data_IF_980895704238
#
_entry.id   IF_980895704238
#
_cell.length_a   1.000
_cell.length_b   1.000
_cell.length_c   1.000
_cell.angle_alpha   90.00
_cell.angle_beta   90.00
_cell.angle_gamma   90.00
#
_symmetry.space_group_name_H-M   'P 1'
#
loop_
_entity.id
_entity.type
_entity.pdbx_description
1 polymer ?
#
# COMPACT_ATOMS: atom_id res chain seq x y z
N UNK A 1 -13.64 -25.69 27.14
CA UNK A 1 -13.18 -24.76 26.70
C UNK A 1 -13.37 -23.93 26.11
N UNK A 2 -13.75 -22.63 26.27
CA UNK A 2 -13.97 -20.96 25.25
C UNK A 2 -12.79 -20.61 24.44
N UNK A 3 -12.59 -20.89 23.35
CA UNK A 3 -11.35 -20.53 23.00
C UNK A 3 -11.71 -19.08 22.55
N UNK A 4 -11.41 -17.78 22.59
CA UNK A 4 -11.60 -16.47 21.94
C UNK A 4 -11.13 -15.89 21.25
N UNK A 5 -11.09 -15.20 20.41
CA UNK A 5 -9.96 -15.20 19.38
C UNK A 5 -9.37 -13.67 19.18
N UNK A 6 -8.09 -13.62 19.38
CA UNK A 6 -7.24 -12.93 19.44
C UNK A 6 -7.13 -11.66 18.72
N UNK A 7 -6.93 -9.99 18.57
CA UNK A 7 -7.41 -9.18 17.71
C UNK A 7 -6.41 -9.77 16.61
N UNK A 8 -4.83 -10.24 16.69
CA UNK A 8 -4.45 -10.67 15.62
C UNK A 8 -4.64 -11.52 14.89
N UNK A 9 -5.64 -12.27 15.28
CA UNK A 9 -6.05 -13.65 14.73
C UNK A 9 -7.84 -13.38 14.01
N UNK A 10 -8.43 -11.90 14.06
CA UNK A 10 -9.24 -11.46 13.79
C UNK A 10 -8.37 -10.81 12.17
N UNK A 11 -7.29 -10.48 12.23
CA UNK A 11 -6.55 -9.37 11.08
C UNK A 11 -6.52 -10.87 10.15
N UNK A 12 -6.19 -12.18 11.05
CA UNK A 12 -5.94 -13.54 10.20
C UNK A 12 -6.73 -13.95 9.36
N UNK A 13 -7.96 -13.28 9.26
CA UNK A 13 -9.85 -13.43 8.62
C UNK A 13 -9.18 -12.66 6.84
N UNK A 14 -8.21 -11.87 6.96
CA UNK A 14 -8.11 -11.21 5.34
C UNK A 14 -7.43 -11.91 4.33
N UNK A 15 -7.46 -13.65 4.67
CA UNK A 15 -6.61 -14.34 3.81
C UNK A 15 -5.30 -13.60 3.49
N UNK A 16 -4.89 -13.20 4.93
CA UNK A 16 -2.98 -13.05 5.29
C UNK A 16 -2.44 -14.19 6.39
N UNK A 17 -1.59 -14.80 5.98
CA UNK A 17 -0.88 -15.28 6.24
C UNK A 17 -0.53 -15.25 7.91
N UNK A 18 -0.72 -16.04 9.51
CA UNK A 18 -0.30 -15.63 10.34
C UNK A 18 1.09 -15.71 10.55
N UNK A 19 1.89 -16.56 9.79
CA UNK A 19 3.29 -16.03 9.91
C UNK A 19 3.88 -14.59 9.24
N UNK A 20 3.36 -13.62 8.70
CA UNK A 20 3.24 -12.41 7.81
C UNK A 20 2.37 -11.36 9.04
N UNK A 21 1.34 -11.55 9.99
CA UNK A 21 0.98 -10.79 11.13
C UNK A 21 1.89 -11.21 12.39
N UNK A 22 2.50 -12.07 12.79
CA UNK A 22 3.77 -12.18 13.38
C UNK A 22 4.97 -11.40 13.14
N UNK A 23 5.30 -11.68 11.72
CA UNK A 23 6.33 -10.90 11.42
C UNK A 23 6.37 -9.41 11.52
N UNK A 24 5.60 -8.52 11.41
CA UNK A 24 4.86 -7.53 11.03
C UNK A 24 4.85 -6.63 12.83
N UNK A 25 4.24 -7.61 13.87
CA UNK A 25 4.40 -7.37 14.94
C UNK A 25 5.77 -7.29 15.53
N UNK A 26 6.40 -8.00 15.30
CA UNK A 26 8.17 -7.97 15.13
C UNK A 26 8.93 -7.10 14.80
N UNK A 27 8.85 -6.41 14.06
CA UNK A 27 9.27 -6.02 13.31
C UNK A 27 8.75 -4.67 13.13
N UNK A 28 7.69 -4.25 13.75
CA UNK A 28 7.04 -3.02 13.69
C UNK A 28 7.94 -2.19 15.16
N UNK A 29 8.11 -1.20 14.81
CA UNK A 29 8.71 0.19 16.31
C UNK A 29 7.84 1.65 16.01
N UNK A 30 7.73 1.88 17.05
CA UNK A 30 7.00 3.26 17.05
C UNK A 30 7.83 4.08 16.13
N UNK A 31 9.27 4.28 15.98
CA UNK A 31 10.03 5.16 15.30
C UNK A 31 10.37 4.64 13.94
N UNK A 32 9.58 3.50 13.48
CA UNK A 32 9.38 3.30 11.81
C UNK A 32 9.01 4.38 11.02
N UNK A 33 9.65 4.33 10.14
CA UNK A 33 9.57 5.32 8.47
C UNK A 33 9.01 4.99 7.65
N UNK A 34 8.66 5.85 6.24
CA UNK A 34 8.04 5.19 5.04
C UNK A 34 9.52 4.25 4.37
N UNK A 35 10.62 4.41 4.07
CA UNK A 35 11.50 2.95 4.21
C UNK A 35 11.47 1.38 4.92
N UNK A 36 10.76 1.68 6.62
CA UNK A 36 11.04 0.67 7.06
C UNK A 36 9.41 -0.09 6.91
N UNK A 37 8.69 0.34 6.48
CA UNK A 37 7.03 0.01 6.46
C UNK A 37 7.17 -0.69 5.12
N UNK A 38 8.49 0.19 4.63
CA UNK A 38 7.80 -0.56 2.72
C UNK A 38 8.79 -1.67 2.70
N UNK A 39 10.00 -2.20 3.32
CA UNK A 39 10.63 -3.07 4.04
C UNK A 39 9.75 -4.29 5.10
N UNK A 40 8.84 -3.82 5.76
CA UNK A 40 8.11 -4.89 6.34
C UNK A 40 7.37 -5.05 5.46
N UNK A 41 6.94 -4.16 4.57
CA UNK A 41 5.39 -4.97 3.57
C UNK A 41 6.22 -6.08 2.80
N UNK A 42 7.18 -5.81 2.15
CA UNK A 42 7.91 -6.96 1.34
C UNK A 42 8.65 -7.97 2.02
N UNK A 43 9.19 -8.36 3.70
CA UNK A 43 9.20 -9.29 3.95
C UNK A 43 7.84 -9.84 4.60
N UNK A 44 6.81 -9.91 3.84
CA UNK A 44 5.27 -10.60 4.32
C UNK A 44 5.91 -12.20 3.32
N UNK A 45 5.18 -13.33 4.07
CA UNK A 45 5.50 -14.48 3.63
C UNK A 45 5.20 -14.89 2.22
N UNK A 46 3.85 -14.08 2.13
CA UNK A 46 3.09 -14.09 0.61
C UNK A 46 3.96 -13.35 -0.76
N UNK A 47 4.76 -12.61 -0.14
CA UNK A 47 5.74 -12.04 -1.29
C UNK A 47 6.85 -12.76 -1.22
N UNK A 48 7.10 -14.52 -0.50
CA UNK A 48 7.86 -15.10 -0.96
C UNK A 48 7.42 -16.55 -2.24
N UNK A 49 6.06 -16.07 -2.61
CA UNK A 49 5.43 -17.10 -3.35
C UNK A 49 5.76 -16.55 -4.54
N UNK A 50 6.49 -15.14 -4.49
CA UNK A 50 6.83 -14.69 -6.01
C UNK A 50 7.90 -15.81 -6.81
N UNK A 51 7.84 -16.42 -8.13
CA UNK A 51 8.18 -17.26 -9.09
C UNK A 51 9.81 -16.53 -8.94
N UNK A 52 10.81 -17.43 -8.61
CA UNK A 52 12.25 -16.97 -9.23
C UNK A 52 12.60 -17.92 -10.49
N UNK A 53 12.86 -17.27 -11.39
CA UNK A 53 13.40 -17.56 -12.33
C UNK A 53 14.41 -17.19 -12.66
N UNK A 54 15.88 -18.02 -13.44
CA UNK A 54 16.52 -17.80 -13.90
C UNK A 54 17.20 -16.42 -14.75
N UNK A 55 18.30 -15.76 -14.60
CA UNK A 55 18.10 -14.72 -15.36
C UNK A 55 17.59 -13.72 -14.69
N UNK A 56 16.51 -13.63 -14.05
CA UNK A 56 15.30 -12.25 -13.61
C UNK A 56 16.64 -11.28 -12.65
N UNK A 57 17.73 -11.90 -12.19
CA UNK A 57 18.31 -11.53 -10.91
C UNK A 57 19.09 -9.93 -11.06
N UNK A 58 19.69 -10.15 -13.02
CA UNK A 58 20.60 -9.26 -13.68
C UNK A 58 19.43 -7.81 -13.97
N UNK A 59 18.22 -8.10 -14.31
CA UNK A 59 17.15 -7.33 -14.15
C UNK A 59 16.68 -6.50 -13.38
N UNK A 60 16.31 -7.54 -11.79
CA UNK A 60 16.28 -7.09 -10.44
C UNK A 60 17.46 -6.05 -10.13
N UNK A 61 18.59 -6.38 -10.21
CA UNK A 61 19.63 -5.28 -9.80
C UNK A 61 19.67 -3.78 -10.63
N UNK A 62 19.41 -4.02 -11.92
CA UNK A 62 19.07 -2.85 -12.15
C UNK A 62 18.24 -2.14 -12.00
N UNK A 63 17.09 -2.51 -11.10
CA UNK A 63 16.01 -1.68 -10.67
C UNK A 63 16.09 -1.39 -9.90
N UNK A 64 16.67 -2.24 -8.55
CA UNK A 64 17.51 -1.90 -7.14
C UNK A 64 18.27 -0.76 -7.14
N UNK A 65 19.46 -0.32 -8.34
CA UNK A 65 20.37 0.35 -8.33
C UNK A 65 19.42 2.01 -8.68
N UNK A 66 18.42 1.72 -9.54
CA UNK A 66 17.76 3.42 -9.84
C UNK A 66 16.71 3.41 -8.73
N UNK A 67 16.80 2.73 -7.86
CA UNK A 67 15.32 3.00 -6.56
C UNK A 67 15.82 3.74 -5.28
N UNK A 68 14.40 4.95 -5.08
CA UNK A 68 14.80 5.58 -4.31
C UNK A 68 15.14 5.48 -2.99
N UNK A 69 14.84 4.13 -2.39
CA UNK A 69 15.61 3.84 -1.36
C UNK A 69 16.25 2.60 -1.59
N UNK A 70 17.79 2.64 -1.17
CA UNK A 70 18.56 1.69 -1.13
C UNK A 70 18.52 0.57 -0.02
N UNK A 71 18.07 -0.52 -0.66
CA UNK A 71 18.16 -1.95 0.27
C UNK A 71 19.44 -2.34 0.74
N UNK A 72 19.84 -2.63 2.33
CA UNK A 72 20.53 -2.95 2.49
C UNK A 72 21.59 -4.16 2.28
N UNK A 73 22.50 -4.18 1.68
CA UNK A 73 22.78 -5.75 1.21
C UNK A 73 21.83 -6.48 0.29
N UNK A 74 21.20 -6.19 -0.90
CA UNK A 74 20.59 -7.09 -1.76
C UNK A 74 20.88 -8.33 -2.00
N UNK A 75 20.43 -9.53 -1.76
CA UNK A 75 20.40 -11.05 -2.52
C UNK A 75 19.43 -10.36 -3.62
N UNK A 76 20.01 -10.55 -4.87
CA UNK A 76 18.90 -10.66 -6.13
C UNK A 76 17.78 -11.29 -6.28
N UNK A 77 18.63 -12.85 -5.91
CA UNK A 77 17.30 -13.98 -6.03
C UNK A 77 16.72 -14.17 -5.29
N UNK A 78 16.44 -13.03 -3.96
CA UNK A 78 15.54 -13.47 -2.54
C UNK A 78 14.32 -12.44 -3.28
N UNK A 79 13.22 -13.43 -3.22
CA UNK A 79 11.74 -13.09 -3.83
C UNK A 79 11.28 -11.69 -2.55
N UNK A 80 11.77 -11.12 -1.54
CA UNK A 80 11.19 -10.12 -0.55
C UNK A 80 12.35 -9.14 -1.83
N UNK A 81 13.40 -8.79 -1.87
CA UNK A 81 14.11 -7.74 -2.52
C UNK A 81 13.48 -7.84 -3.80
N UNK A 82 12.79 -8.65 -4.71
CA UNK A 82 12.37 -8.40 -5.73
C UNK A 82 11.17 -8.01 -5.84
N UNK A 83 10.35 -8.01 -4.71
CA UNK A 83 9.40 -7.51 -4.17
C UNK A 83 9.16 -6.23 -3.82
N UNK A 84 10.68 -5.52 -3.03
CA UNK A 84 11.00 -4.45 -2.77
C UNK A 84 10.70 -3.69 -4.04
N UNK A 85 11.61 -4.25 -4.16
CA UNK A 85 12.09 -3.34 -5.80
C UNK A 85 11.03 -3.05 -6.74
N UNK A 86 10.11 -3.82 -7.42
CA UNK A 86 9.01 -3.95 -8.16
C UNK A 86 7.87 -3.21 -7.08
N UNK A 87 7.58 -2.67 -6.25
CA UNK A 87 6.92 -1.57 -5.58
C UNK A 87 7.30 -0.29 -5.40
N UNK A 88 8.56 0.03 -5.83
CA UNK A 88 9.25 0.81 -5.64
C UNK A 88 9.41 1.81 -7.38
N UNK A 89 9.62 0.35 -8.15
CA UNK A 89 9.13 0.77 -10.01
C UNK A 89 8.03 1.35 -10.06
N UNK A 90 6.60 0.63 -9.35
CA UNK A 90 5.17 1.09 -9.30
C UNK A 90 5.18 2.46 -8.59
N UNK A 91 5.63 3.05 -7.29
CA UNK A 91 5.31 4.39 -7.10
C UNK A 91 6.71 5.13 -8.05
N UNK A 92 7.07 4.63 -8.90
CA UNK A 92 7.97 5.68 -9.69
C UNK A 92 7.50 5.60 -10.94
N UNK A 93 5.96 5.03 -11.39
CA UNK A 93 5.31 5.23 -12.38
C UNK A 93 6.32 4.54 -13.96
N UNK A 94 7.58 3.81 -13.66
CA UNK A 94 8.48 2.96 -14.50
C UNK A 94 7.63 1.74 -15.14
N UNK A 95 7.58 1.55 -15.85
CA UNK A 95 6.75 0.43 -16.70
C UNK A 95 8.47 -0.44 -16.64
N UNK A 96 7.53 -1.95 -16.30
CA UNK A 96 8.37 -2.90 -16.14
C UNK A 96 7.56 -4.32 -17.11
N UNK A 97 8.41 -4.69 -17.96
CA UNK A 97 8.39 -5.47 -19.51
C UNK A 97 8.14 -6.93 -18.75
N UNK A 98 7.16 -8.19 -19.68
CA UNK A 98 7.60 -9.20 -19.24
C UNK A 98 7.12 -9.97 -18.09
N UNK A 99 7.84 -10.79 -17.87
CA UNK A 99 7.35 -11.52 -16.47
C UNK A 99 7.28 -10.67 -15.69
N UNK A 100 8.26 -10.16 -15.14
CA UNK A 100 8.48 -8.81 -14.13
C UNK A 100 7.13 -8.23 -13.87
N UNK A 101 6.25 -7.47 -14.90
CA UNK A 101 5.17 -6.95 -14.91
C UNK A 101 4.02 -8.01 -14.16
N UNK A 102 3.92 -9.31 -14.79
CA UNK A 102 2.77 -10.13 -14.18
C UNK A 102 3.17 -10.29 -12.38
N UNK A 103 4.35 -10.41 -12.21
CA UNK A 103 5.03 -10.72 -10.82
C UNK A 103 4.65 -9.21 -10.16
N UNK A 104 4.58 -7.86 -10.93
CA UNK A 104 4.55 -6.70 -9.87
C UNK A 104 2.62 -6.51 -10.02
N UNK A 105 1.79 -6.90 -10.98
CA UNK A 105 0.64 -7.35 -10.32
C UNK A 105 -0.28 -8.02 -9.45
N UNK A 106 0.76 -9.02 -9.05
CA UNK A 106 0.31 -10.19 -8.14
C UNK A 106 1.19 -9.70 -6.71
N UNK A 107 1.90 -9.17 -7.32
CA UNK A 107 2.62 -8.26 -5.52
C UNK A 107 1.32 -7.01 -5.03
N UNK A 108 1.29 -6.04 -6.40
CA UNK A 108 -0.15 -4.99 -6.01
C UNK A 108 -1.32 -5.57 -5.17
N UNK A 109 -1.70 -6.85 -5.36
CA UNK A 109 -3.02 -7.09 -4.91
C UNK A 109 -2.74 -7.66 -3.73
N UNK A 110 -1.48 -8.47 -3.66
CA UNK A 110 -0.99 -8.85 -1.70
C UNK A 110 -1.50 -7.57 -1.42
N UNK A 111 -0.15 -6.34 -1.65
CA UNK A 111 -0.16 -5.45 -0.87
C UNK A 111 -1.37 -5.08 -0.36
N UNK A 112 -2.38 -4.43 -0.92
CA UNK A 112 -3.62 -3.74 -0.54
C UNK A 112 -3.78 -4.16 0.69
N UNK A 113 -4.00 -6.06 0.77
CA UNK A 113 -4.48 -6.74 1.95
C UNK A 113 -3.38 -6.47 3.48
N UNK A 114 -2.01 -6.84 2.91
CA UNK A 114 -0.66 -7.10 3.58
C UNK A 114 -0.97 -5.57 4.51
N UNK A 115 -1.21 -4.41 3.83
CA UNK A 115 -1.37 -2.73 4.02
C UNK A 115 -2.56 -2.61 5.03
N UNK A 116 -3.49 -3.49 4.85
CA UNK A 116 -5.00 -3.37 5.61
C UNK A 116 -4.40 -4.19 6.98
N UNK A 117 -4.06 -5.20 7.07
CA UNK A 117 -3.24 -5.95 8.09
C UNK A 117 -2.47 -5.46 9.18
N UNK A 118 -1.61 -4.28 8.35
CA UNK A 118 -0.31 -3.73 9.14
C UNK A 118 -1.02 -2.61 10.01
N UNK A 119 -2.11 -1.95 8.99
CA UNK A 119 -2.72 -0.74 9.74
C UNK A 119 -3.45 -1.25 11.19
N UNK A 120 -4.26 -2.25 10.86
CA UNK A 120 -4.59 -3.17 11.86
C UNK A 120 -4.39 -3.16 13.07
N UNK A 121 -2.88 -3.98 13.13
CA UNK A 121 -1.78 -4.42 14.33
C UNK A 121 -1.46 -3.03 14.52
N UNK A 122 -0.95 -1.85 13.96
CA UNK A 122 -0.26 -0.88 14.49
C UNK A 122 -1.65 -0.40 15.36
N UNK A 123 -2.73 -0.25 14.62
CA UNK A 123 -3.81 0.45 15.64
C UNK A 123 -4.13 -0.24 16.69
N UNK A 124 -3.84 -1.47 17.32
CA UNK A 124 -4.36 -2.36 18.13
C UNK A 124 -2.95 -2.14 19.20
N UNK A 125 -1.74 -1.15 18.94
CA UNK A 125 -0.94 -1.03 20.01
C UNK A 125 -1.29 0.70 19.70
N UNK A 126 -1.56 1.37 18.84
CA UNK A 126 -2.03 2.56 19.90
C UNK A 126 -0.65 3.96 19.14
N UNK A 127 -0.12 3.36 18.10
CA UNK A 127 1.08 4.18 17.14
C UNK A 127 0.44 5.20 16.34
N UNK A 128 -0.96 5.97 16.51
CA UNK A 128 -0.64 7.26 15.20
C UNK A 128 -0.09 7.79 14.37
N UNK A 129 0.95 8.09 14.81
CA UNK A 129 1.87 8.56 13.94
C UNK A 129 2.25 7.82 12.65
N UNK A 130 2.45 6.35 12.85
CA UNK A 130 2.77 5.14 12.28
C UNK A 130 1.21 4.80 11.70
N UNK A 131 0.17 4.53 12.18
CA UNK A 131 -0.67 4.25 11.56
C UNK A 131 -1.04 5.35 9.95
N UNK A 132 -0.80 6.66 10.80
CA UNK A 132 -1.01 7.55 9.01
C UNK A 132 0.25 7.79 8.07
N UNK A 133 1.07 6.99 8.57
CA UNK A 133 2.40 6.73 7.64
C UNK A 133 1.66 5.30 6.73
N UNK A 134 1.26 4.63 7.52
CA UNK A 134 1.07 3.20 6.92
C UNK A 134 0.06 3.31 5.92
N UNK A 135 -1.45 4.37 6.34
CA UNK A 135 -2.43 5.02 5.87
C UNK A 135 -1.71 5.67 4.35
N UNK A 136 -0.90 6.32 4.45
CA UNK A 136 0.13 7.05 3.25
C UNK A 136 0.70 6.09 2.35
N UNK A 137 0.84 5.53 2.60
CA UNK A 137 1.78 3.84 2.18
C UNK A 137 0.69 3.45 1.22
N UNK A 138 -0.74 2.84 1.79
CA UNK A 138 -1.65 2.64 1.04
C UNK A 138 -2.17 3.67 -0.22
N UNK A 139 -2.34 4.83 -0.02
CA UNK A 139 -2.59 6.11 -0.90
C UNK A 139 -1.15 5.49 -1.97
N UNK A 140 -0.36 5.42 -1.57
CA UNK A 140 0.95 5.45 -2.73
C UNK A 140 0.97 4.05 -3.33
N UNK A 141 0.39 3.12 -2.94
CA UNK A 141 0.12 1.95 -3.96
C UNK A 141 -0.85 1.63 -4.58
N UNK A 142 -1.84 2.66 -4.17
CA UNK A 142 -3.19 2.49 -4.97
C UNK A 142 -2.98 3.60 -6.06
N UNK A 143 -2.80 4.51 -6.12
CA UNK A 143 -2.21 5.94 -6.81
C UNK A 143 -1.17 5.86 -8.15
N UNK A 144 -0.21 4.41 -7.48
CA UNK A 144 1.17 4.45 -8.25
C UNK A 144 2.23 5.52 -8.19
N UNK A 145 2.18 6.67 -6.50
CA UNK A 145 2.72 7.62 -6.71
C UNK A 145 3.54 7.67 -5.63
N UNK A 146 4.49 8.33 -5.35
CA UNK A 146 5.02 8.10 -4.03
C UNK A 146 4.77 9.55 -3.16
N UNK A 147 4.96 9.71 -1.67
CA UNK A 147 4.23 10.92 -0.77
C UNK A 147 4.72 12.40 -1.07
N UNK A 148 6.22 12.48 -1.96
CA UNK A 148 6.24 13.89 -2.36
C UNK A 148 5.78 14.19 -3.58
N UNK A 149 5.19 13.78 -4.48
CA UNK A 149 4.73 13.88 -6.40
C UNK A 149 3.61 15.15 -5.74
N UNK A 150 3.64 15.51 -6.58
CA UNK A 150 2.17 16.71 -6.57
C UNK A 150 0.71 15.78 -6.63
N UNK A 151 -0.22 16.46 -5.77
CA UNK A 151 -1.32 15.73 -6.07
C UNK A 151 -2.66 15.71 -7.53
N UNK A 152 -1.97 16.46 -8.48
CA UNK A 152 -2.38 16.96 -9.85
C UNK A 152 -1.80 15.34 -10.49
N UNK A 153 -0.85 14.54 -10.01
CA UNK A 153 -0.51 13.86 -10.94
C UNK A 153 -1.47 12.11 -10.95
N UNK A 154 -2.44 12.10 -10.11
CA UNK A 154 -3.75 11.27 -9.63
C UNK A 154 -4.59 11.50 -11.21
N UNK A 155 -4.19 12.86 -11.55
CA UNK A 155 -5.86 12.69 -12.68
C UNK A 155 -4.82 12.46 -13.99
N UNK A 156 -6.03 11.86 -14.48
CA UNK A 156 -4.81 11.28 -16.33
C UNK A 156 -4.39 11.99 -17.29
N UNK A 157 -3.63 12.17 -18.33
CA UNK A 157 -2.99 13.01 -18.62
C UNK A 157 -2.38 13.89 -18.62
N UNK A 158 -2.02 14.20 -16.71
CA UNK A 158 -1.08 15.01 -16.42
C UNK A 158 0.39 14.75 -16.40
N UNK A 159 1.31 15.08 -17.59
CA UNK A 159 2.40 14.96 -16.89
C UNK A 159 3.38 15.64 -16.34
N UNK A 160 4.63 15.25 -15.97
CA UNK A 160 5.34 16.04 -15.00
C UNK A 160 5.62 17.52 -15.64
N UNK A 161 5.40 17.42 -16.62
CA UNK A 161 5.69 19.01 -17.63
C UNK A 161 4.63 19.98 -16.82
N UNK A 162 3.47 19.44 -17.50
CA UNK A 162 2.39 20.30 -16.60
C UNK A 162 2.38 20.87 -15.77
N UNK A 163 2.34 19.75 -14.40
CA UNK A 163 3.16 19.52 -13.37
C UNK A 163 3.89 20.94 -13.00
N UNK A 164 5.03 21.19 -13.64
CA UNK A 164 5.76 21.99 -13.35
C UNK A 164 5.12 23.65 -13.44
N UNK A 165 4.49 23.59 -14.91
CA UNK A 165 3.64 24.76 -15.64
C UNK A 165 2.73 24.99 -14.88
N UNK A 166 2.47 24.51 -14.12
CA UNK A 166 1.10 24.73 -13.02
C UNK A 166 1.69 25.20 -11.58
N UNK A 167 2.49 24.78 -11.35
CA UNK A 167 3.54 25.08 -9.94
C UNK A 167 3.71 26.53 -10.23
N UNK A 168 4.62 26.77 -11.68
CA UNK A 168 5.25 28.10 -12.22
C UNK A 168 3.99 29.13 -12.27
N UNK A 169 2.82 28.76 -12.26
CA UNK A 169 2.09 29.84 -12.71
C UNK A 169 0.72 29.95 -11.41
N UNK A 170 1.30 29.83 -10.19
CA UNK A 170 0.41 30.04 -8.46
C UNK A 170 -0.37 31.16 -8.56
N UNK A 171 -1.08 31.94 -9.18
CA UNK A 171 -1.38 32.94 -8.94
C UNK A 171 -2.98 32.76 -8.75
N UNK A 172 -3.35 31.43 -8.57
CA UNK A 172 -5.22 31.08 -8.63
C UNK A 172 -5.25 29.98 -8.20
N UNK A 173 -5.97 30.05 -7.10
CA UNK A 173 -6.18 29.00 -5.86
C UNK A 173 -7.21 27.73 -6.64
N UNK A 174 -6.50 26.70 -7.05
CA UNK A 174 -7.01 25.95 -7.38
C UNK A 174 -7.13 24.96 -6.65
N UNK A 175 -8.51 25.03 -5.95
CA UNK A 175 -9.07 24.48 -4.96
C UNK A 175 -8.86 22.63 -4.27
N UNK A 176 -8.03 22.64 -4.16
CA UNK A 176 -6.94 21.08 -4.22
C UNK A 176 -8.14 20.50 -2.63
N UNK A 177 -9.46 21.10 -1.84
CA UNK A 177 -10.13 20.59 -1.31
C UNK A 177 -11.04 19.57 -1.67
N UNK A 178 -11.52 19.42 -3.14
CA UNK A 178 -12.29 18.87 -3.87
C UNK A 178 -11.91 17.03 -3.99
N UNK A 179 -10.24 17.18 -3.95
CA UNK A 179 -9.80 15.75 -4.11
C UNK A 179 -9.55 15.19 -2.60
N UNK A 180 -9.70 15.75 -1.68
CA UNK A 180 -9.94 15.06 -0.36
C UNK A 180 -11.53 14.44 0.04
N UNK A 181 -12.37 15.54 -0.55
CA UNK A 181 -13.76 15.18 0.03
C UNK A 181 -14.09 14.00 -0.99
N UNK A 182 -13.28 13.90 -2.22
CA UNK A 182 -13.73 13.01 -3.30
C UNK A 182 -12.87 11.47 -3.07
N UNK A 183 -11.74 11.29 -2.14
CA UNK A 183 -11.24 10.22 -1.46
C UNK A 183 -12.09 9.38 -0.60
N UNK A 184 -12.81 10.37 0.65
CA UNK A 184 -13.24 9.47 1.25
C UNK A 184 -14.50 8.86 1.42
N UNK A 185 -15.33 9.49 0.05
CA UNK A 185 -16.66 8.61 -1.01
C UNK A 185 -16.09 7.75 -1.82
N UNK A 186 -14.58 7.62 -2.65
CA UNK A 186 -14.31 6.46 -3.24
C UNK A 186 -13.89 5.53 -2.36
N UNK A 187 -13.71 5.21 -1.13
CA UNK A 187 -12.94 4.32 -0.47
C UNK A 187 -14.56 3.44 -0.47
N UNK A 188 -15.55 3.28 -0.64
CA UNK A 188 -16.75 2.60 -0.17
C UNK A 188 -17.04 1.51 -1.81
N UNK A 189 -16.42 2.07 -2.60
CA UNK A 189 -16.89 2.03 -4.25
C UNK A 189 -15.69 0.70 -5.04
N UNK A 190 -14.71 1.13 -4.50
CA UNK A 190 -13.51 -0.16 -5.22
C UNK A 190 -13.60 -1.12 -4.41
N UNK A 191 -13.80 -1.21 -3.23
CA UNK A 191 -14.25 -2.79 -2.44
C UNK A 191 -15.02 -3.55 -3.03
N UNK A 192 -15.80 -2.46 -3.43
CA UNK A 192 -17.50 -3.25 -4.53
C UNK A 192 -17.13 -4.13 -5.71
N UNK A 193 -16.10 -3.36 -6.36
CA UNK A 193 -16.14 -4.18 -7.41
C UNK A 193 -15.03 -5.29 -8.01
N UNK A 194 -14.34 -5.40 -6.85
CA UNK A 194 -13.20 -6.99 -6.95
C UNK A 194 -14.46 -8.16 -6.13
N UNK A 195 -15.00 -7.97 -5.33
CA UNK A 195 -16.01 -8.77 -4.97
C UNK A 195 -17.18 -9.49 -5.88
N UNK A 196 -17.74 -8.63 -6.65
CA UNK A 196 -18.97 -9.16 -7.41
C UNK A 196 -18.63 -11.22 -8.19
N UNK A 197 -18.32 -11.63 -7.48
CA UNK A 197 -18.42 -13.21 -8.22
C UNK A 197 -19.05 -14.10 -6.76
N UNK A 198 -19.30 -13.72 -5.43
CA UNK A 198 -20.05 -14.52 -4.61
C UNK A 198 -20.61 -13.51 -3.12
N UNK A 199 -21.74 -12.58 -4.34
CA UNK A 199 -22.42 -12.39 -2.73
C UNK A 199 -24.48 -12.66 -3.45
N UNK A 200 -24.87 -13.60 -3.96
CA UNK A 200 -25.95 -13.85 -3.41
C UNK A 200 -26.37 -14.47 -2.58
N UNK A 201 -26.42 -14.47 -1.08
CA UNK A 201 -27.36 -15.06 -0.24
C UNK A 201 -27.14 -13.84 0.93
N UNK A 202 -28.81 -13.44 1.12
CA UNK A 202 -28.99 -13.56 2.58
C UNK A 202 -27.67 -13.22 4.04
N UNK A 203 -28.11 -12.26 4.52
CA UNK A 203 -28.21 -11.18 5.63
C UNK A 203 -27.67 -10.07 6.66
N UNK A 204 -28.57 -9.22 7.14
CA UNK A 204 -28.14 -8.17 7.40
C UNK A 204 -27.73 -7.90 8.97
N UNK A 205 -26.37 -7.25 9.53
CA UNK A 205 -25.85 -6.97 10.41
C UNK A 205 -24.71 -6.31 10.82
N UNK A 206 -24.16 -5.24 10.27
CA UNK A 206 -23.55 -4.17 11.47
C UNK A 206 -23.27 -2.99 10.60
N UNK A 207 -24.14 -2.04 10.93
CA UNK A 207 -23.76 -0.21 10.58
C UNK A 207 -22.92 0.08 11.72
N UNK A 208 -22.32 0.62 11.39
CA UNK A 208 -20.94 2.00 12.17
C UNK A 208 -21.57 2.84 11.80
N UNK A 209 -21.84 3.48 13.57
CA UNK A 209 -22.11 4.69 13.54
C UNK A 209 -21.32 5.57 13.34
N UNK A 210 -21.49 6.70 12.05
CA UNK A 210 -20.93 7.71 12.00
C UNK A 210 -21.38 8.55 13.50
N UNK A 211 -20.52 8.84 14.45
CA UNK A 211 -20.93 9.87 15.46
C UNK A 211 -20.24 11.44 15.08
N UNK A 212 -21.53 12.23 14.38
CA UNK A 212 -20.81 13.43 13.73
C UNK A 212 -19.91 14.27 14.86
N UNK A 213 -18.84 14.95 14.91
CA UNK A 213 -18.16 15.97 15.49
C UNK A 213 -18.83 17.12 14.68
N UNK A 214 -19.24 17.70 15.34
CA UNK A 214 -20.37 19.36 14.93
C UNK A 214 -19.29 20.20 15.32
N UNK A 215 -18.55 20.81 14.66
CA UNK A 215 -17.35 21.92 15.13
C UNK A 215 -18.35 23.17 15.11
N UNK A 216 -18.36 23.23 16.77
CA UNK A 216 -18.85 24.96 16.81
C UNK A 216 -17.18 25.54 17.17
N UNK A 217 -17.49 26.71 16.31
CA UNK A 217 -16.97 28.29 16.89
C UNK A 217 -16.76 28.69 15.08
#
# INVERSE_FOLDING_TARGET
MYLKPLNLRLIASYYVSYTSIERFSSMLTQKTKMKGLLEILASASECAELPDRPGEEVLVERLVHHQRFSIEKPKYGDPHVKANALLQVHFSRHTVVGNLAADQREILLSSHRLLHAIVDVISSIGWLSLALNAMELSRMVTQGMWDCDSVLLQDPHFTKDLVRRCQENEGSPLRVSLILLRWVSMRCRISCSYQTLSCRTSSPMLIWPMRSVRVMI
#
